data_IF_301315291439
#
_entry.id   IF_301315291439
#
_cell.length_a   1.000
_cell.length_b   1.000
_cell.length_c   1.000
_cell.angle_alpha   90.00
_cell.angle_beta   90.00
_cell.angle_gamma   90.00
#
_symmetry.space_group_name_H-M   'P 1'
#
loop_
_entity.id
_entity.type
_entity.pdbx_description
1 polymer ?
#
# COMPACT_ATOMS: atom_id res chain seq x y z
N UNK A 1 -17.52 29.24 18.41
CA UNK A 1 -17.77 29.02 16.80
C UNK A 1 -16.06 27.75 16.90
N UNK A 2 -16.50 26.74 16.42
CA UNK A 2 -15.19 25.84 16.05
C UNK A 2 -14.68 25.98 14.84
N UNK A 3 -13.28 26.39 15.06
CA UNK A 3 -12.13 26.33 13.68
C UNK A 3 -11.40 25.29 13.91
N UNK A 4 -11.93 23.70 13.32
CA UNK A 4 -11.23 22.71 14.02
C UNK A 4 -11.64 21.72 13.12
N UNK A 5 -12.06 22.09 11.62
CA UNK A 5 -12.11 21.74 10.58
C UNK A 5 -11.45 21.14 9.20
N UNK A 6 -9.76 22.28 9.27
CA UNK A 6 -9.63 22.29 8.09
C UNK A 6 -7.97 21.24 8.58
N UNK A 7 -7.58 20.96 9.21
CA UNK A 7 -6.54 19.94 9.66
C UNK A 7 -6.87 18.50 9.36
N UNK A 8 -8.48 18.20 9.55
CA UNK A 8 -8.64 16.45 9.25
C UNK A 8 -8.31 16.43 7.86
N UNK A 9 -9.10 17.05 7.22
CA UNK A 9 -8.69 17.02 5.66
C UNK A 9 -7.99 17.06 5.05
N UNK A 10 -6.87 17.93 5.16
CA UNK A 10 -5.49 17.29 4.95
C UNK A 10 -4.86 16.18 5.14
N UNK A 11 -4.60 15.61 6.56
CA UNK A 11 -4.26 14.38 6.92
C UNK A 11 -5.47 13.51 6.51
N UNK A 12 -6.63 13.78 5.68
CA UNK A 12 -7.26 12.53 5.25
C UNK A 12 -7.03 12.05 3.98
N UNK A 13 -6.36 13.33 2.91
CA UNK A 13 -6.10 13.53 2.19
C UNK A 13 -4.56 12.65 1.97
N UNK A 14 -3.66 13.48 2.81
CA UNK A 14 -2.48 12.55 2.65
C UNK A 14 -2.61 10.94 3.06
N UNK A 15 -3.14 10.62 3.87
CA UNK A 15 -3.23 9.49 4.03
C UNK A 15 -3.95 8.70 2.80
N UNK A 16 -4.70 9.24 2.00
CA UNK A 16 -5.49 8.41 1.10
C UNK A 16 -4.49 8.62 -0.12
N UNK A 17 -3.77 9.64 -0.27
CA UNK A 17 -2.38 9.31 -1.04
C UNK A 17 -1.18 8.33 -0.79
N UNK A 18 -1.19 8.35 0.39
CA UNK A 18 -0.33 7.23 0.86
C UNK A 18 -0.48 6.15 0.65
N UNK A 19 -1.75 5.66 1.35
CA UNK A 19 -2.40 4.39 1.09
C UNK A 19 -2.64 3.91 -0.62
N UNK A 20 -2.89 4.77 -1.67
CA UNK A 20 -2.63 4.75 -3.48
C UNK A 20 -1.16 4.37 -3.43
N UNK A 21 -0.35 5.25 -3.34
CA UNK A 21 1.29 5.08 -3.55
C UNK A 21 2.14 3.75 -2.68
N UNK A 22 1.25 3.23 -1.44
CA UNK A 22 1.39 2.09 -1.01
C UNK A 22 1.09 0.60 -1.90
N UNK A 23 -1.01 1.03 -2.05
CA UNK A 23 -1.36 -0.15 -2.86
C UNK A 23 -0.20 -0.04 -4.44
N UNK A 24 -0.23 1.25 -5.03
CA UNK A 24 0.59 1.03 -6.28
C UNK A 24 1.93 0.30 -5.95
N UNK A 25 2.90 0.20 -4.90
CA UNK A 25 4.08 -0.76 -4.48
C UNK A 25 4.17 -1.89 -4.49
N UNK A 26 2.74 -2.16 -3.34
CA UNK A 26 2.71 -3.84 -3.11
C UNK A 26 2.51 -4.61 -5.08
N UNK A 27 1.00 -3.73 -5.50
CA UNK A 27 1.13 -4.06 -6.96
C UNK A 27 2.20 -4.17 -7.90
N UNK A 28 3.04 -3.26 -7.74
CA UNK A 28 4.65 -3.62 -8.34
C UNK A 28 5.37 -4.77 -8.39
N UNK A 29 5.39 -5.00 -6.41
CA UNK A 29 6.44 -6.53 -6.26
C UNK A 29 5.54 -7.43 -6.12
N UNK A 30 4.09 -7.54 -6.22
CA UNK A 30 3.24 -8.60 -6.73
C UNK A 30 4.03 -9.35 -8.07
N UNK A 31 4.09 -8.11 -9.40
CA UNK A 31 4.31 -8.16 -10.81
C UNK A 31 5.83 -8.42 -10.61
N UNK A 32 6.27 -8.06 -10.35
CA UNK A 32 7.83 -8.56 -10.07
C UNK A 32 8.34 -9.74 -9.31
N UNK A 33 7.73 -9.88 -8.53
CA UNK A 33 7.91 -11.51 -8.13
C UNK A 33 7.34 -12.61 -8.90
N UNK A 34 6.08 -12.32 -9.60
CA UNK A 34 5.59 -13.19 -10.61
C UNK A 34 6.57 -13.07 -11.66
N UNK A 35 6.51 -12.28 -12.47
CA UNK A 35 7.86 -12.31 -13.77
C UNK A 35 9.30 -12.30 -13.58
N UNK A 36 9.99 -11.93 -12.57
CA UNK A 36 11.43 -12.22 -12.45
C UNK A 36 11.78 -13.71 -11.69
N UNK A 37 10.59 -13.68 -10.99
CA UNK A 37 11.56 -14.61 -9.84
C UNK A 37 10.58 -16.17 -9.91
N UNK A 38 9.12 -15.99 -11.41
CA UNK A 38 8.36 -16.92 -11.48
C UNK A 38 7.27 -17.26 -10.25
N UNK A 39 7.36 -17.07 -9.22
CA UNK A 39 6.36 -17.35 -7.74
C UNK A 39 5.29 -17.33 -8.60
N UNK A 40 4.52 -18.29 -8.01
CA UNK A 40 3.10 -18.07 -8.57
C UNK A 40 2.17 -17.06 -7.88
N UNK A 41 1.14 -16.61 -8.08
CA UNK A 41 0.21 -15.00 -7.73
C UNK A 41 0.22 -15.04 -6.30
N UNK A 42 -0.72 -16.87 -5.74
CA UNK A 42 -0.61 -16.98 -4.77
C UNK A 42 0.53 -16.51 -3.51
N UNK A 43 1.80 -16.95 -3.75
CA UNK A 43 2.74 -16.92 -3.40
C UNK A 43 3.35 -15.48 -3.27
N UNK A 44 3.08 -14.63 -4.46
CA UNK A 44 3.57 -13.49 -4.57
C UNK A 44 2.80 -12.80 -3.47
N UNK A 45 1.57 -12.61 -3.83
CA UNK A 45 0.26 -12.40 -2.39
C UNK A 45 0.71 -12.27 -0.98
N UNK A 46 1.39 -13.87 -0.80
CA UNK A 46 1.38 -14.28 0.56
C UNK A 46 2.89 -13.57 0.91
N UNK A 47 3.92 -13.39 0.51
CA UNK A 47 4.92 -13.17 0.42
C UNK A 47 5.22 -11.00 0.53
N UNK A 48 4.41 -10.84 -0.32
CA UNK A 48 3.72 -9.26 -0.19
C UNK A 48 2.85 -9.00 1.46
N UNK A 49 2.29 -9.68 1.61
CA UNK A 49 1.36 -9.72 2.89
C UNK A 49 2.66 -9.37 4.07
N UNK A 50 2.93 -10.33 4.19
CA UNK A 50 4.52 -10.73 5.08
C UNK A 50 5.12 -9.70 5.54
N UNK A 51 5.76 -8.80 3.84
CA UNK A 51 6.57 -7.81 4.30
C UNK A 51 6.11 -6.18 4.49
N UNK A 52 4.55 -6.57 4.50
CA UNK A 52 3.18 -5.54 4.70
C UNK A 52 3.13 -5.71 6.27
N UNK A 53 3.11 -7.13 7.00
CA UNK A 53 2.47 -7.14 8.25
C UNK A 53 3.72 -7.30 9.11
N UNK A 54 5.01 -7.36 8.62
CA UNK A 54 5.94 -7.30 9.77
C UNK A 54 6.23 -6.00 10.10
N UNK A 55 5.64 -5.54 10.88
CA UNK A 55 5.63 -4.87 11.60
C UNK A 55 6.01 -4.74 13.19
#
# INVERSE_FOLDING_TARGET
MPLRAGGNIYAQAMRKGGDRAEALRKRRIEKELVQQLGYSRSQAKKIVSELDGAK
#
